data_IF_149771730264
#
_entry.id   IF_149771730264
#
_cell.length_a   1.000
_cell.length_b   1.000
_cell.length_c   1.000
_cell.angle_alpha   90.00
_cell.angle_beta   90.00
_cell.angle_gamma   90.00
#
_symmetry.space_group_name_H-M   'P 1'
#
loop_
_entity.id
_entity.type
_entity.pdbx_description
1 polymer ?
#
# COMPACT_ATOMS: atom_id res chain seq x y z
N UNK A 1 23.07 14.21 -57.14
CA UNK A 1 22.79 13.95 -56.18
C UNK A 1 21.52 13.14 -55.39
N UNK A 2 21.84 11.80 -55.37
CA UNK A 2 21.17 11.06 -55.88
C UNK A 2 19.75 10.31 -55.44
N UNK A 3 18.23 10.50 -55.62
CA UNK A 3 17.26 10.05 -55.07
C UNK A 3 16.86 8.95 -54.56
N UNK A 4 18.06 7.69 -54.52
CA UNK A 4 18.54 6.79 -54.40
C UNK A 4 18.99 6.42 -52.93
N UNK A 5 19.93 7.24 -52.62
CA UNK A 5 21.18 7.77 -51.07
C UNK A 5 19.92 8.04 -50.13
N UNK A 6 18.55 8.97 -50.62
CA UNK A 6 17.79 9.45 -49.41
C UNK A 6 16.69 8.41 -48.90
N UNK A 7 16.66 7.32 -49.94
CA UNK A 7 15.49 6.36 -49.91
C UNK A 7 16.30 5.24 -48.96
N UNK A 8 17.93 5.11 -48.65
CA UNK A 8 18.45 4.12 -48.14
C UNK A 8 18.28 3.97 -46.81
N UNK A 9 19.03 5.67 -46.45
CA UNK A 9 19.02 6.60 -45.28
C UNK A 9 17.43 6.13 -44.70
N UNK A 10 16.68 6.85 -45.44
CA UNK A 10 15.15 6.87 -44.38
C UNK A 10 14.70 5.57 -43.69
N UNK A 11 15.41 3.81 -44.71
CA UNK A 11 14.83 2.84 -44.55
C UNK A 11 15.91 2.61 -43.27
N UNK A 12 17.23 2.98 -43.25
CA UNK A 12 17.84 2.68 -42.05
C UNK A 12 17.27 2.98 -41.17
N UNK A 13 16.78 4.41 -40.64
CA UNK A 13 16.60 4.87 -39.78
C UNK A 13 15.30 4.31 -39.19
N UNK A 14 14.29 4.06 -39.96
CA UNK A 14 13.31 3.50 -39.72
C UNK A 14 13.09 1.63 -39.00
N UNK A 15 14.12 1.71 -39.59
CA UNK A 15 14.66 -0.48 -38.97
C UNK A 15 15.03 -0.22 -37.95
N UNK A 16 15.67 1.05 -37.35
CA UNK A 16 16.84 1.49 -36.12
C UNK A 16 15.94 1.92 -34.56
N UNK A 17 14.66 2.42 -35.49
CA UNK A 17 13.44 2.98 -35.16
C UNK A 17 12.73 2.13 -34.50
N UNK A 18 12.52 0.72 -35.10
CA UNK A 18 10.99 -0.14 -35.04
C UNK A 18 12.07 -1.17 -33.94
N UNK A 19 13.11 -1.67 -34.15
CA UNK A 19 13.79 -2.45 -33.50
C UNK A 19 14.09 -1.74 -32.27
N UNK A 20 14.43 -0.69 -31.82
CA UNK A 20 14.41 0.10 -30.42
C UNK A 20 12.64 -0.02 -29.50
N UNK A 21 11.66 0.58 -31.00
CA UNK A 21 10.62 0.52 -30.26
C UNK A 21 10.31 -0.81 -29.68
N UNK A 22 10.50 -2.21 -30.53
CA UNK A 22 10.44 -3.88 -29.97
C UNK A 22 11.52 -3.69 -28.81
N UNK A 23 12.36 -3.19 -28.71
CA UNK A 23 13.29 -3.78 -27.62
C UNK A 23 12.46 -2.96 -26.89
N UNK A 24 11.81 -2.11 -26.75
CA UNK A 24 11.15 -1.10 -25.39
C UNK A 24 9.76 -1.75 -24.75
N UNK A 25 9.28 -2.51 -25.61
CA UNK A 25 7.87 -2.95 -25.59
C UNK A 25 8.31 -4.43 -25.11
N UNK A 26 9.22 -5.10 -25.33
CA UNK A 26 9.74 -6.30 -24.95
C UNK A 26 10.24 -5.99 -23.60
N UNK A 27 11.10 -5.24 -23.23
CA UNK A 27 11.33 -4.45 -21.90
C UNK A 27 10.39 -4.13 -20.98
N UNK A 28 9.45 -3.20 -21.33
CA UNK A 28 8.12 -3.20 -20.80
C UNK A 28 7.26 -4.14 -20.55
N UNK A 29 7.28 -5.32 -21.66
CA UNK A 29 6.20 -6.82 -20.98
C UNK A 29 7.59 -7.59 -19.99
N UNK A 30 8.63 -7.38 -19.90
CA UNK A 30 9.43 -8.09 -18.62
C UNK A 30 8.82 -7.27 -17.08
N UNK A 31 9.17 -6.39 -17.42
CA UNK A 31 9.11 -5.42 -16.30
C UNK A 31 7.53 -5.47 -15.44
N UNK A 32 6.33 -6.18 -16.39
CA UNK A 32 4.85 -6.35 -15.81
C UNK A 32 5.27 -7.09 -15.21
N UNK A 33 5.95 -8.39 -15.06
CA UNK A 33 5.89 -9.86 -14.09
C UNK A 33 7.25 -9.96 -13.77
N UNK A 34 8.36 -8.64 -13.50
CA UNK A 34 8.81 -8.74 -12.37
C UNK A 34 8.48 -8.71 -10.87
N UNK A 35 7.76 -8.17 -10.07
CA UNK A 35 7.26 -8.52 -9.14
C UNK A 35 6.97 -9.74 -8.61
N UNK A 36 6.20 -10.93 -9.58
CA UNK A 36 5.28 -11.43 -9.89
C UNK A 36 7.44 -12.41 -9.48
N UNK A 37 7.97 -12.44 -10.30
CA UNK A 37 9.14 -13.14 -10.29
C UNK A 37 10.15 -13.06 -8.91
N UNK A 38 10.27 -11.97 -8.62
CA UNK A 38 11.10 -11.32 -7.38
C UNK A 38 9.78 -12.04 -5.86
N UNK A 39 8.77 -12.39 -6.20
CA UNK A 39 7.81 -13.03 -5.27
C UNK A 39 7.92 -14.80 -5.09
N UNK A 40 8.44 -15.43 -6.81
CA UNK A 40 8.68 -16.84 -6.65
C UNK A 40 10.20 -16.82 -6.16
N UNK A 41 11.48 -16.03 -6.26
CA UNK A 41 12.81 -15.59 -5.77
C UNK A 41 12.59 -15.94 -4.30
N UNK A 42 12.18 -14.99 -3.33
CA UNK A 42 12.03 -14.55 -2.20
C UNK A 42 11.24 -16.14 -1.64
N UNK A 43 10.26 -16.50 -1.91
CA UNK A 43 9.73 -17.53 -1.54
C UNK A 43 10.37 -18.92 -1.89
N UNK A 44 11.23 -18.75 -2.90
CA UNK A 44 12.01 -20.28 -2.90
C UNK A 44 13.07 -20.28 -2.19
N UNK A 45 13.73 -18.86 -1.92
CA UNK A 45 14.99 -18.59 -1.29
C UNK A 45 14.54 -19.46 -0.04
N UNK A 46 13.28 -18.65 0.57
CA UNK A 46 12.79 -19.28 2.04
C UNK A 46 11.96 -20.76 1.94
N UNK A 47 12.22 -21.08 1.08
CA UNK A 47 11.62 -22.29 0.61
C UNK A 47 13.22 -23.16 1.13
N UNK A 48 13.95 -22.75 0.39
CA UNK A 48 15.18 -24.01 0.26
C UNK A 48 15.86 -23.75 1.79
N UNK A 49 15.88 -22.67 2.40
CA UNK A 49 16.78 -21.93 3.66
C UNK A 49 16.04 -22.79 5.02
N UNK A 50 14.28 -22.60 4.76
CA UNK A 50 14.11 -23.34 6.10
C UNK A 50 13.67 -24.93 5.92
N UNK A 51 14.24 -25.65 4.59
CA UNK A 51 14.24 -26.85 4.54
C UNK A 51 12.63 -27.17 4.25
N UNK A 52 11.97 -26.32 3.62
CA UNK A 52 10.82 -26.36 3.55
C UNK A 52 9.23 -25.75 3.94
N UNK A 53 10.04 -25.69 5.20
CA UNK A 53 9.22 -25.37 6.56
C UNK A 53 8.01 -24.02 5.80
N UNK A 54 8.61 -23.51 5.81
CA UNK A 54 7.51 -21.99 5.16
C UNK A 54 6.35 -22.74 4.31
N UNK A 55 6.78 -23.44 3.42
CA UNK A 55 5.26 -24.34 2.85
C UNK A 55 4.56 -24.99 3.79
N UNK A 56 4.66 -25.31 4.56
CA UNK A 56 3.98 -26.36 5.64
C UNK A 56 2.47 -25.14 5.29
N UNK A 57 0.79 -26.51 5.66
CA UNK A 57 -0.19 -25.62 5.57
C UNK A 57 -0.26 -24.66 7.48
N UNK A 58 0.63 -25.30 8.12
CA UNK A 58 0.47 -24.49 9.01
C UNK A 58 1.06 -23.02 9.24
N UNK A 59 2.32 -23.30 8.16
CA UNK A 59 2.92 -21.81 8.19
C UNK A 59 2.00 -20.69 7.24
N UNK A 60 1.89 -21.15 6.43
CA UNK A 60 0.58 -20.87 5.26
C UNK A 60 -0.24 -20.08 5.27
N UNK A 61 -1.44 -20.82 6.68
CA UNK A 61 -2.08 -20.23 7.32
C UNK A 61 -1.75 -19.02 8.26
N UNK A 62 -0.61 -19.11 9.26
CA UNK A 62 0.24 -18.12 9.96
C UNK A 62 0.54 -16.45 8.87
N UNK A 63 1.09 -17.08 8.02
CA UNK A 63 1.66 -15.86 6.98
C UNK A 63 -0.19 -15.09 6.33
N UNK A 64 -0.39 -15.43 5.38
CA UNK A 64 -2.29 -15.27 5.10
C UNK A 64 -3.02 -15.05 6.74
N UNK A 65 -2.86 -15.14 7.92
CA UNK A 65 -3.95 -14.57 8.63
C UNK A 65 -3.17 -13.36 9.31
N UNK A 66 -1.62 -13.29 9.19
CA UNK A 66 -0.92 -11.98 9.05
C UNK A 66 -1.08 -11.29 8.36
N UNK A 67 -1.59 -10.96 7.20
CA UNK A 67 -1.79 -10.50 6.08
C UNK A 67 -3.25 -9.79 5.86
N UNK A 68 -3.90 -10.59 6.69
CA UNK A 68 -5.20 -9.62 6.35
C UNK A 68 -5.72 -8.13 6.39
N UNK A 69 -4.93 -7.71 7.56
CA UNK A 69 -5.10 -6.20 7.93
C UNK A 69 -4.18 -5.10 7.20
N UNK A 70 -2.97 -5.72 7.11
CA UNK A 70 -2.30 -5.38 5.89
C UNK A 70 -2.84 -5.41 4.41
N UNK A 71 -3.40 -6.07 4.13
CA UNK A 71 -4.05 -6.32 2.80
C UNK A 71 -4.91 -5.45 2.42
N UNK A 72 -5.64 -5.44 3.26
CA UNK A 72 -6.91 -4.01 3.63
C UNK A 72 -6.08 -2.64 3.77
N UNK A 73 -5.37 -2.80 4.29
CA UNK A 73 -4.82 -1.06 4.23
C UNK A 73 -3.93 -1.01 3.29
N UNK A 74 -3.36 -1.72 2.53
CA UNK A 74 -2.60 -1.63 1.32
C UNK A 74 -3.73 -0.96 0.00
N UNK A 75 -5.03 -1.82 0.37
CA UNK A 75 -5.84 -1.23 -0.70
C UNK A 75 -5.79 0.77 -0.77
N UNK A 76 -6.17 1.50 0.88
CA UNK A 76 -5.95 2.27 0.31
C UNK A 76 -4.74 3.22 0.31
N UNK A 77 -3.43 2.37 0.59
CA UNK A 77 -2.63 3.39 -0.02
C UNK A 77 -1.71 3.24 -1.21
N UNK A 78 -2.24 2.25 -2.00
CA UNK A 78 -2.46 2.07 -3.06
C UNK A 78 -3.13 3.27 -3.98
N UNK A 79 -4.29 3.05 -3.71
CA UNK A 79 -5.07 4.37 -4.23
C UNK A 79 -3.95 5.94 -4.09
N UNK A 80 -3.64 6.17 -3.06
CA UNK A 80 -2.59 7.36 -2.60
C UNK A 80 -1.29 7.55 -3.36
N UNK A 81 -1.22 6.33 -3.32
CA UNK A 81 0.26 6.38 -3.88
C UNK A 81 0.14 6.41 -5.62
N UNK A 82 -1.16 5.76 -5.96
CA UNK A 82 -1.03 5.72 -7.44
C UNK A 82 -0.97 6.81 -7.98
N UNK A 83 -2.06 8.17 -7.36
CA UNK A 83 -1.66 9.78 -7.67
C UNK A 83 -0.68 10.64 -7.33
N UNK A 84 0.52 9.48 -7.51
CA UNK A 84 1.66 10.30 -6.93
C UNK A 84 1.76 11.04 -5.00
N UNK A 85 1.02 10.20 -4.19
CA UNK A 85 0.97 10.90 -3.41
C UNK A 85 1.33 9.92 -2.23
N UNK A 86 2.21 10.29 -0.95
CA UNK A 86 2.66 9.17 -0.32
C UNK A 86 1.93 9.71 1.36
N UNK A 87 1.56 8.65 2.42
CA UNK A 87 0.64 8.61 2.93
C UNK A 87 1.89 7.79 4.03
N UNK A 88 2.38 8.53 5.05
CA UNK A 88 3.02 8.02 6.93
C UNK A 88 1.97 7.91 7.86
N UNK A 89 0.90 8.64 8.03
CA UNK A 89 -0.35 8.23 8.62
C UNK A 89 -0.83 6.93 8.88
N UNK A 90 -0.92 6.08 8.56
CA UNK A 90 -1.71 5.24 7.95
C UNK A 90 -1.42 4.29 8.93
N UNK A 91 -0.54 4.15 9.54
CA UNK A 91 0.05 3.20 11.32
C UNK A 91 -0.67 3.95 12.61
N UNK A 92 -0.76 5.44 12.66
CA UNK A 92 -0.91 5.94 13.61
C UNK A 92 -2.96 6.33 13.45
N UNK A 93 -2.87 6.76 12.15
CA UNK A 93 -4.67 6.63 11.96
C UNK A 93 -5.23 5.05 12.06
N UNK A 94 -4.30 4.05 11.85
CA UNK A 94 -4.97 2.75 12.61
C UNK A 94 -5.13 2.41 13.94
N UNK A 95 -4.01 3.18 14.94
CA UNK A 95 -3.39 2.93 16.11
C UNK A 95 -5.28 3.50 16.59
N UNK A 96 -5.35 5.01 15.81
CA UNK A 96 -6.11 6.08 16.81
C UNK A 96 -7.51 5.17 16.72
N UNK A 97 -8.29 4.62 15.40
CA UNK A 97 -9.35 4.43 14.75
C UNK A 97 -9.66 3.27 15.36
N UNK A 98 -8.58 1.96 15.75
CA UNK A 98 -8.73 0.52 16.82
C UNK A 98 -9.34 0.97 18.25
N UNK A 99 -8.56 2.39 18.47
CA UNK A 99 -8.93 2.62 20.34
C UNK A 99 -10.74 3.18 20.14
N UNK A 100 -10.78 3.79 19.21
CA UNK A 100 -11.97 4.29 18.88
C UNK A 100 -12.87 2.61 18.90
N UNK A 101 -12.53 1.97 18.03
CA UNK A 101 -13.52 0.76 17.79
C UNK A 101 -13.38 -0.20 19.17
N UNK A 102 -12.54 0.14 19.83
CA UNK A 102 -12.45 -0.91 20.82
C UNK A 102 -13.38 -0.05 21.70
N UNK A 103 -13.53 1.16 22.49
CA UNK A 103 -14.50 1.78 23.26
C UNK A 103 -16.01 1.24 22.75
N UNK A 104 -16.14 1.60 21.55
CA UNK A 104 -17.23 1.63 20.99
C UNK A 104 -18.03 0.00 21.06
N UNK A 105 -17.27 -0.82 21.30
CA UNK A 105 -17.41 -2.35 21.17
C UNK A 105 -17.75 -2.69 21.92
N UNK A 106 -17.51 -1.86 23.38
CA UNK A 106 -18.25 -2.19 24.62
C UNK A 106 -19.94 -2.10 24.43
N UNK A 107 -20.71 -1.67 23.30
CA UNK A 107 -21.78 -1.80 23.22
C UNK A 107 -22.04 -2.21 22.96
N UNK A 108 -22.19 -1.78 21.23
CA UNK A 108 -22.62 -2.68 19.56
C UNK A 108 -21.24 -2.90 18.59
N UNK A 109 -21.18 -4.17 18.37
CA UNK A 109 -20.23 -4.53 16.66
C UNK A 109 -20.36 -3.55 16.32
N UNK A 110 -21.83 -3.26 15.45
CA UNK A 110 -21.95 -2.46 13.81
C UNK A 110 -21.82 -1.10 14.16
N UNK A 111 -21.93 -0.40 15.34
CA UNK A 111 -21.64 1.16 15.61
C UNK A 111 -20.43 1.13 15.59
N UNK A 112 -19.64 -0.04 16.80
CA UNK A 112 -17.85 -0.44 16.72
C UNK A 112 -17.25 0.14 15.45
N UNK A 113 -17.73 -0.87 14.79
CA UNK A 113 -17.10 -0.96 12.82
C UNK A 113 -17.59 0.89 12.06
N UNK A 114 -18.56 0.87 12.51
CA UNK A 114 -18.89 2.23 11.87
C UNK A 114 -18.19 3.63 12.33
N UNK A 115 -17.88 3.79 13.63
CA UNK A 115 -17.40 4.47 14.58
C UNK A 115 -15.60 4.67 13.81
N UNK A 116 -15.34 3.56 13.99
CA UNK A 116 -13.76 3.16 13.53
C UNK A 116 -13.18 3.44 12.31
N UNK A 117 -14.49 3.25 11.46
CA UNK A 117 -14.50 3.77 9.80
C UNK A 117 -14.35 5.08 9.76
N UNK A 118 -15.26 6.08 10.49
CA UNK A 118 -15.72 7.44 10.19
C UNK A 118 -14.53 8.45 11.00
N UNK A 119 -13.63 7.42 11.96
CA UNK A 119 -12.24 8.06 12.53
C UNK A 119 -11.58 8.11 11.38
N UNK A 120 -10.97 7.17 10.59
CA UNK A 120 -10.39 7.15 9.63
C UNK A 120 -10.59 7.93 9.01
N UNK A 121 -11.64 7.95 8.40
CA UNK A 121 -12.34 9.02 7.50
C UNK A 121 -12.06 10.49 7.83
N UNK A 122 -12.17 10.57 9.25
CA UNK A 122 -12.46 12.16 9.51
C UNK A 122 -10.65 12.49 9.24
N UNK A 123 -9.61 11.43 10.01
CA UNK A 123 -8.22 11.61 9.84
C UNK A 123 -7.47 12.08 8.25
N UNK A 124 -8.30 10.93 7.45
CA UNK A 124 -7.95 11.10 6.14
C UNK A 124 -8.52 12.45 5.05
N UNK A 125 -9.50 12.94 5.91
CA UNK A 125 -9.95 14.50 5.32
C UNK A 125 -9.06 14.90 6.29
N UNK A 126 -8.55 15.26 6.73
CA UNK A 126 -7.89 16.27 7.81
C UNK A 126 -6.60 16.47 7.23
N UNK A 127 -6.43 14.84 6.79
CA UNK A 127 -4.78 15.33 5.83
C UNK A 127 -4.78 15.60 4.54
N UNK A 128 -6.15 15.47 3.74
CA UNK A 128 -6.41 15.91 2.63
C UNK A 128 -6.97 17.44 2.49
N UNK A 129 -7.38 17.85 3.38
CA UNK A 129 -7.70 19.26 3.43
C UNK A 129 -6.24 20.72 3.52
N UNK A 130 -5.15 20.00 3.94
CA UNK A 130 -4.28 20.30 4.99
C UNK A 130 -3.42 20.34 3.56
N UNK A 131 -2.96 19.08 2.89
CA UNK A 131 -2.46 18.74 1.79
C UNK A 131 -2.78 19.58 0.68
N UNK A 132 -4.50 19.62 -0.11
CA UNK A 132 -4.43 19.98 -1.15
C UNK A 132 -5.26 21.95 -1.19
N UNK A 133 -5.78 21.84 0.45
CA UNK A 133 -5.86 23.48 0.46
C UNK A 133 -4.76 24.53 0.82
N UNK A 134 -4.27 23.35 1.64
CA UNK A 134 -2.54 24.33 2.08
C UNK A 134 -1.38 24.45 0.86
N UNK A 135 -1.73 23.40 0.15
CA UNK A 135 -0.73 23.28 -0.90
C UNK A 135 0.87 22.66 -0.41
N UNK A 136 0.59 22.12 0.72
CA UNK A 136 1.39 21.64 1.48
C UNK A 136 1.88 20.22 0.57
N UNK A 137 3.26 18.91 0.79
CA UNK A 137 3.72 18.24 0.48
C UNK A 137 2.68 17.52 0.81
N UNK A 138 2.20 16.20 0.50
CA UNK A 138 1.77 15.36 1.34
C UNK A 138 2.13 14.35 1.95
N UNK A 139 3.53 14.09 1.76
CA UNK A 139 4.45 13.19 2.42
C UNK A 139 4.70 14.25 4.05
N UNK A 140 4.41 15.42 4.07
CA UNK A 140 5.31 16.23 5.05
C UNK A 140 4.08 16.47 6.55
N UNK A 141 2.23 16.41 5.64
CA UNK A 141 1.04 16.87 6.08
C UNK A 141 1.16 15.42 6.89
N UNK A 142 1.49 14.00 6.26
CA UNK A 142 0.89 12.83 6.61
C UNK A 142 2.53 12.61 7.78
N UNK A 143 3.59 12.74 7.82
CA UNK A 143 4.11 12.78 8.99
C UNK A 143 3.90 13.63 10.08
N UNK A 144 3.32 15.05 9.90
CA UNK A 144 3.05 15.68 11.25
C UNK A 144 1.83 14.95 11.77
N UNK A 145 0.91 14.85 10.74
CA UNK A 145 -0.51 13.63 11.32
C UNK A 145 0.15 12.34 11.70
N UNK A 146 1.26 11.63 11.87
CA UNK A 146 1.59 10.69 12.00
C UNK A 146 2.03 11.31 13.77
N UNK A 147 2.89 11.92 13.53
CA UNK A 147 3.60 12.45 15.15
C UNK A 147 2.30 11.96 16.40
N UNK A 148 1.28 13.55 15.63
CA UNK A 148 0.16 13.82 16.63
C UNK A 148 -0.29 13.04 16.98
N UNK A 149 -1.48 12.19 16.18
CA UNK A 149 -1.94 10.60 16.30
C UNK A 149 -1.16 9.73 17.01
N UNK A 150 0.43 9.54 16.89
CA UNK A 150 1.48 8.61 18.11
C UNK A 150 0.94 9.33 19.30
N UNK A 151 0.76 10.42 19.19
CA UNK A 151 1.04 11.11 20.36
C UNK A 151 -0.84 10.82 21.56
N UNK A 152 -1.85 10.99 20.40
CA UNK A 152 -3.21 11.01 20.71
C UNK A 152 -3.29 9.25 21.49
N UNK A 153 -2.83 8.54 20.59
CA UNK A 153 -2.67 6.93 21.18
C UNK A 153 -2.18 6.62 22.61
N UNK A 154 -0.83 7.12 22.58
CA UNK A 154 -0.62 7.46 23.76
C UNK A 154 -0.92 7.84 24.88
N UNK A 155 -1.48 8.91 24.85
CA UNK A 155 -2.37 9.56 26.09
C UNK A 155 -3.61 8.59 26.08
N UNK A 156 -4.37 7.97 25.16
CA UNK A 156 -5.38 7.44 25.34
C UNK A 156 -4.92 6.23 26.33
N UNK A 157 -3.73 5.07 25.98
CA UNK A 157 -3.42 4.23 26.70
C UNK A 157 -2.21 4.35 27.38
N UNK A 158 -2.56 5.63 27.98
CA UNK A 158 -1.09 5.76 29.07
C UNK A 158 -1.61 4.88 30.68
N UNK A 159 -2.68 4.75 31.23
CA UNK A 159 -3.28 4.01 32.08
C UNK A 159 -3.30 2.53 31.79
N UNK A 160 -3.82 2.40 30.66
CA UNK A 160 -4.18 0.99 30.36
C UNK A 160 -3.75 0.85 29.18
N UNK A 161 -4.45 -0.61 27.91
CA UNK A 161 -4.51 -0.37 27.25
C UNK A 161 -5.94 -0.39 27.06
N UNK A 162 -6.86 -0.02 25.80
CA UNK A 162 -7.90 -0.19 25.12
C UNK A 162 -8.32 -1.53 24.62
N UNK A 163 -9.50 -1.93 25.74
CA UNK A 163 -9.32 -3.16 25.36
C UNK A 163 -10.62 -3.47 24.78
N UNK A 164 -11.04 -4.60 23.39
CA UNK A 164 -12.12 -4.66 22.83
C UNK A 164 -13.07 -5.81 23.85
N UNK A 165 -14.56 -5.70 23.38
CA UNK A 165 -15.32 -6.43 24.15
C UNK A 165 -14.62 -7.79 23.44
N UNK A 166 -15.51 -8.91 25.22
CA UNK A 166 -14.68 -10.26 24.82
C UNK A 166 -15.84 -10.86 23.47
N UNK A 167 -16.73 -10.65 22.74
CA UNK A 167 -16.66 -11.20 21.48
C UNK A 167 -16.06 -11.26 20.37
N UNK A 168 -15.55 -9.83 20.24
CA UNK A 168 -14.80 -9.43 19.10
C UNK A 168 -13.70 -10.31 18.77
N UNK A 169 -13.35 -10.70 19.50
CA UNK A 169 -12.20 -11.48 19.72
C UNK A 169 -12.50 -13.18 19.61
N UNK A 170 -13.93 -13.38 19.58
CA UNK A 170 -14.40 -14.29 19.53
C UNK A 170 -14.43 -14.68 17.84
N UNK A 171 -14.51 -13.36 16.70
CA UNK A 171 -14.92 -13.68 15.46
C UNK A 171 -13.22 -13.56 14.46
N UNK A 172 -12.43 -13.82 15.59
CA UNK A 172 -11.02 -14.36 14.60
C UNK A 172 -11.26 -15.58 14.24
N UNK A 173 -11.77 -15.70 13.08
CA UNK A 173 -12.22 -16.83 12.20
C UNK A 173 -11.77 -16.85 11.08
N UNK A 174 -10.51 -17.54 10.81
CA UNK A 174 -9.56 -17.61 9.33
C UNK A 174 -10.55 -17.55 8.20
N UNK A 175 -11.83 -18.09 7.57
CA UNK A 175 -12.71 -18.26 6.37
C UNK A 175 -13.67 -16.56 6.90
N UNK A 176 -13.82 -16.58 8.01
CA UNK A 176 -14.54 -14.77 7.98
C UNK A 176 -13.67 -13.76 7.68
N UNK A 177 -12.05 -13.89 8.29
CA UNK A 177 -11.26 -12.60 7.56
C UNK A 177 -10.99 -12.95 6.85
N UNK A 178 -10.41 -13.95 6.06
CA UNK A 178 -10.04 -13.83 4.93
C UNK A 178 -11.20 -13.86 3.83
N UNK A 179 -12.47 -13.94 3.73
CA UNK A 179 -14.00 -13.08 2.92
C UNK A 179 -13.75 -12.00 3.32
N UNK A 180 -13.76 -11.15 4.25
CA UNK A 180 -13.96 -10.10 4.56
C UNK A 180 -12.66 -9.36 3.89
N UNK A 181 -11.57 -9.95 3.62
CA UNK A 181 -10.29 -9.13 2.69
C UNK A 181 -10.79 -9.65 1.52
N UNK A 182 -10.95 -10.90 0.74
CA UNK A 182 -11.28 -10.71 -0.41
C UNK A 182 -12.54 -10.07 -1.12
N UNK A 183 -13.39 -9.26 -0.17
CA UNK A 183 -14.34 -8.66 -0.25
C UNK A 183 -13.71 -7.23 -0.33
N UNK A 184 -13.00 -6.86 0.25
CA UNK A 184 -12.19 -5.44 0.40
C UNK A 184 -11.65 -5.26 -0.92
N UNK A 185 -10.75 -6.33 -1.20
CA UNK A 185 -10.17 -6.35 -2.64
C UNK A 185 -10.64 -6.34 -3.60
N UNK A 186 -11.81 -7.06 -3.79
CA UNK A 186 -12.67 -7.11 -4.79
C UNK A 186 -13.00 -5.45 -5.06
N UNK A 187 -14.06 -4.92 -4.22
CA UNK A 187 -14.60 -3.69 -4.49
C UNK A 187 -13.58 -2.68 -4.78
N UNK A 188 -12.62 -2.30 -4.18
CA UNK A 188 -11.30 -1.80 -4.29
C UNK A 188 -10.81 -2.02 -5.68
N UNK A 189 -10.56 -3.65 -6.39
CA UNK A 189 -10.31 -3.53 -7.53
C UNK A 189 -11.52 -3.54 -9.10
N UNK A 190 -12.59 -3.33 -8.08
CA UNK A 190 -14.10 -3.15 -9.24
C UNK A 190 -13.94 -1.30 -9.55
N UNK A 191 -13.63 -0.80 -8.27
CA UNK A 191 -14.26 0.27 -8.13
C UNK A 191 -12.75 1.41 -8.83
N UNK A 192 -11.50 0.55 -9.01
CA UNK A 192 -10.76 1.40 -9.53
C UNK A 192 -10.47 0.73 -11.18
N UNK A 193 -10.83 -0.52 -11.19
CA UNK A 193 -10.85 -0.75 -12.81
C UNK A 193 -11.71 -0.27 -13.65
N UNK A 194 -13.20 -0.37 -13.01
CA UNK A 194 -14.66 -0.28 -13.87
C UNK A 194 -14.86 0.86 -13.84
N UNK A 195 -14.57 1.93 -13.05
CA UNK A 195 -15.07 3.27 -12.69
C UNK A 195 -14.45 4.55 -13.05
N UNK A 196 -14.51 5.50 -13.53
CA UNK A 196 -13.63 7.28 -13.07
C UNK A 196 -13.02 7.50 -12.72
N UNK A 197 -12.95 6.84 -11.85
CA UNK A 197 -11.65 7.25 -10.27
C UNK A 197 -10.46 6.41 -10.75
N UNK A 198 -10.39 5.37 -11.57
CA UNK A 198 -9.10 4.58 -10.91
C UNK A 198 -8.09 5.08 -12.50
N UNK A 199 -8.95 5.80 -13.46
CA UNK A 199 -8.45 6.29 -14.70
C UNK A 199 -7.85 7.85 -14.15
N UNK A 200 -8.82 8.20 -13.45
CA UNK A 200 -8.73 9.66 -12.80
C UNK A 200 -7.33 9.52 -11.89
N UNK A 201 -7.35 8.27 -11.24
CA UNK A 201 -5.68 8.82 -10.43
C UNK A 201 -4.44 8.14 -11.05
N UNK A 202 -4.81 7.43 -11.59
CA UNK A 202 -3.58 7.23 -12.81
C UNK A 202 -3.42 8.46 -13.82
N UNK A 203 -4.08 9.39 -14.01
CA UNK A 203 -4.13 10.42 -14.81
C UNK A 203 -3.15 11.67 -14.02
N UNK A 204 -4.01 11.59 -12.59
CA UNK A 204 -3.01 12.41 -11.74
C UNK A 204 -2.08 12.24 -11.55
N UNK A 205 -1.56 10.91 -11.28
CA UNK A 205 -0.12 10.50 -10.64
C UNK A 205 1.14 10.53 -12.02
N UNK A 206 0.45 10.52 -13.07
CA UNK A 206 1.12 10.94 -14.44
C UNK A 206 1.67 12.16 -14.19
N UNK A 207 0.71 13.16 -14.81
CA UNK A 207 0.74 14.49 -14.29
C UNK A 207 -0.56 15.30 -13.66
N UNK A 208 0.24 16.09 -12.78
CA UNK A 208 -1.24 16.74 -12.24
C UNK A 208 -1.68 17.74 -13.07
N UNK A 209 -0.68 18.63 -13.84
CA UNK A 209 -1.28 19.94 -14.50
C UNK A 209 -2.12 19.21 -16.02
N UNK A 210 -1.55 18.58 -16.73
CA UNK A 210 -2.33 17.94 -17.75
C UNK A 210 -3.61 17.35 -17.22
N UNK A 211 -3.37 16.62 -16.21
CA UNK A 211 -5.21 15.79 -15.91
C UNK A 211 -5.89 17.24 -15.09
N UNK A 212 -5.41 18.10 -15.18
CA UNK A 212 -6.38 19.34 -14.77
C UNK A 212 -6.53 19.96 -15.63
N UNK A 213 -5.91 20.17 -16.85
CA UNK A 213 -6.43 20.78 -18.53
C UNK A 213 -7.19 19.72 -19.41
N UNK A 214 -7.14 18.62 -19.15
CA UNK A 214 -7.84 17.22 -19.24
C UNK A 214 -9.73 17.45 -18.43
N UNK A 215 -10.15 18.95 -17.95
CA UNK A 215 -10.88 18.70 -16.95
C UNK A 215 -10.85 17.78 -15.64
N UNK A 216 -10.26 17.20 -15.42
CA UNK A 216 -10.44 16.54 -14.17
C UNK A 216 -10.07 17.15 -12.93
N UNK A 217 -11.38 16.98 -11.75
CA UNK A 217 -11.82 17.99 -10.73
C UNK A 217 -10.49 17.11 -9.85
N UNK A 218 -9.47 17.37 -9.87
CA UNK A 218 -8.01 17.32 -9.30
C UNK A 218 -7.83 16.89 -7.91
N UNK A 219 -8.54 18.96 -7.30
CA UNK A 219 -8.56 18.72 -5.57
C UNK A 219 -9.56 18.12 -4.90
N UNK A 220 -10.64 17.72 -5.42
CA UNK A 220 -12.02 16.50 -4.94
C UNK A 220 -11.58 15.22 -5.27
N UNK A 221 -10.97 14.88 -6.40
CA UNK A 221 -10.07 13.25 -6.66
C UNK A 221 -9.20 13.41 -5.15
N UNK A 222 -8.09 14.12 -5.34
CA UNK A 222 -7.95 13.81 -4.07
C UNK A 222 -8.19 13.91 -2.99
N UNK A 223 -9.22 14.83 -2.53
CA UNK A 223 -9.87 14.95 -0.87
C UNK A 223 -10.60 13.80 -1.24
N UNK A 224 -11.03 12.82 -1.57
CA UNK A 224 -12.16 11.85 -1.44
C UNK A 224 -11.30 10.76 -1.63
N UNK A 225 -10.02 10.23 -2.04
CA UNK A 225 -9.15 9.66 -1.79
C UNK A 225 -8.84 9.22 -0.87
N UNK A 226 -8.35 10.49 0.04
CA UNK A 226 -7.51 10.39 1.23
C UNK A 226 -8.54 10.16 2.32
N UNK A 227 -10.28 10.40 2.35
CA UNK A 227 -10.83 10.09 2.98
C UNK A 227 -11.03 8.46 2.67
N UNK A 228 -11.63 7.75 1.61
CA UNK A 228 -11.45 6.80 1.26
C UNK A 228 -11.01 5.67 1.71
N UNK A 229 -9.48 6.04 1.55
CA UNK A 229 -8.35 4.96 2.02
C UNK A 229 -8.20 5.49 3.72
N UNK A 230 -8.55 6.84 4.18
CA UNK A 230 -8.65 6.61 5.76
C UNK A 230 -9.83 5.52 6.33
N UNK A 231 -11.08 5.78 5.62
CA UNK A 231 -12.36 4.54 5.68
C UNK A 231 -11.60 2.86 5.74
N UNK A 232 -10.82 2.83 4.76
CA UNK A 232 -10.48 1.76 4.62
C UNK A 232 -9.28 1.08 6.23
N UNK A 233 -8.63 1.88 6.49
CA UNK A 233 -7.33 1.87 7.03
C UNK A 233 -8.32 1.55 8.53
N UNK A 234 -9.41 2.82 9.08
CA UNK A 234 -10.20 2.19 10.11
C UNK A 234 -11.18 1.19 9.87
N UNK A 235 -11.42 0.78 8.99
CA UNK A 235 -11.82 -0.33 8.44
C UNK A 235 -10.95 -1.71 8.96
N UNK A 236 -9.54 -1.63 8.18
CA UNK A 236 -8.74 -2.28 8.84
C UNK A 236 -8.36 -2.05 10.62
N UNK A 237 -8.32 -1.28 11.13
CA UNK A 237 -8.84 -1.26 12.92
C UNK A 237 -9.48 -2.02 13.52
N UNK A 238 -10.55 -2.24 12.78
CA UNK A 238 -11.60 -3.67 13.06
C UNK A 238 -10.66 -5.08 13.40
N UNK A 239 -10.06 -5.19 12.27
CA UNK A 239 -9.50 -6.46 11.48
C UNK A 239 -8.54 -6.84 12.59
N UNK A 240 -7.56 -5.94 12.93
CA UNK A 240 -6.50 -5.19 13.91
C UNK A 240 -7.06 -5.81 15.35
N UNK A 241 -8.54 -5.19 15.77
CA UNK A 241 -9.09 -5.78 17.15
C UNK A 241 -9.69 -7.17 17.29
N UNK A 242 -9.73 -7.57 16.12
CA UNK A 242 -10.28 -8.68 16.23
C UNK A 242 -8.93 -9.73 16.35
N UNK A 243 -7.75 -9.55 16.01
CA UNK A 243 -6.63 -10.24 16.08
C UNK A 243 -6.42 -10.12 17.57
N UNK A 244 -6.07 -8.91 17.72
CA UNK A 244 -4.85 -8.52 19.20
C UNK A 244 -6.07 -8.57 20.58
N UNK A 245 -7.10 -7.88 20.42
CA UNK A 245 -8.66 -7.80 21.78
C UNK A 245 -8.28 -6.67 21.99
N UNK A 246 -6.81 -5.36 22.04
CA UNK A 246 -6.60 -4.73 22.67
C UNK A 246 -6.25 -3.56 21.35
N UNK A 247 -5.75 -2.52 22.20
CA UNK A 247 -5.32 -1.11 21.62
C UNK A 247 -4.02 -0.90 22.57
N UNK A 248 -2.51 -0.70 22.37
CA UNK A 248 -1.53 -0.09 23.02
C UNK A 248 -0.65 1.15 22.34
N UNK A 249 0.12 1.93 23.16
CA UNK A 249 0.94 2.87 22.85
C UNK A 249 1.53 2.70 21.14
N UNK A 250 1.86 1.21 21.33
CA UNK A 250 2.72 1.27 20.03
C UNK A 250 1.59 0.55 19.13
N UNK A 251 0.13 0.69 19.22
CA UNK A 251 -0.56 -0.10 17.91
C UNK A 251 -0.11 0.69 16.49
N UNK A 252 0.04 -0.17 15.67
CA UNK A 252 0.30 0.52 14.27
C UNK A 252 1.52 1.06 14.11
N UNK A 253 2.42 0.76 15.04
CA UNK A 253 3.90 1.50 14.74
C UNK A 253 4.41 0.51 13.66
N UNK A 254 5.31 1.22 12.61
CA UNK A 254 5.81 0.53 11.50
C UNK A 254 4.79 -0.01 10.31
N UNK A 255 3.52 0.11 10.72
CA UNK A 255 2.96 -0.08 9.57
C UNK A 255 2.88 0.62 7.88
N UNK A 256 3.01 2.13 8.66
CA UNK A 256 3.51 2.80 7.17
C UNK A 256 4.45 1.98 5.97
N UNK A 257 6.01 1.90 7.34
CA UNK A 257 6.97 1.49 6.55
C UNK A 257 6.63 -0.26 6.07
N UNK A 258 5.67 -1.15 6.66
CA UNK A 258 5.56 -2.30 5.79
C UNK A 258 4.56 -1.86 4.84
N UNK A 259 3.87 -1.11 5.07
CA UNK A 259 2.99 -0.53 3.46
C UNK A 259 3.72 -0.17 2.40
N UNK A 260 4.58 0.49 2.35
CA UNK A 260 5.24 1.47 1.70
C UNK A 260 6.11 0.01 0.98
N UNK A 261 7.30 -0.47 2.02
CA UNK A 261 7.84 -1.83 1.63
C UNK A 261 7.10 -2.98 0.49
N UNK A 262 5.81 -3.28 0.73
CA UNK A 262 4.85 -4.18 0.33
C UNK A 262 4.63 -3.41 -0.85
N UNK A 263 4.12 -2.31 -1.42
CA UNK A 263 3.84 -1.85 -2.84
C UNK A 263 5.05 -1.88 -3.44
N UNK A 264 6.30 -1.53 -2.89
CA UNK A 264 7.51 -1.08 -3.77
C UNK A 264 7.70 -2.82 -3.99
N UNK A 265 7.61 -3.95 -2.93
CA UNK A 265 8.08 -5.25 -3.73
C UNK A 265 7.09 -5.39 -4.50
N UNK A 266 5.74 -5.30 -4.74
CA UNK A 266 5.06 -5.49 -5.31
C UNK A 266 4.72 -4.74 -6.50
N UNK A 267 5.96 -3.75 -7.17
CA UNK A 267 6.07 -2.89 -8.20
C UNK A 267 5.88 -1.74 -8.60
N UNK A 268 5.01 -0.94 -7.21
CA UNK A 268 4.45 0.05 -7.57
C UNK A 268 5.74 0.88 -7.27
N UNK A 269 5.43 1.94 -8.71
CA UNK A 269 6.07 3.09 -8.70
C UNK A 269 6.17 4.15 -7.38
N UNK A 270 6.77 4.31 -6.79
CA UNK A 270 6.63 5.68 -5.74
C UNK A 270 6.24 7.08 -6.22
N UNK A 271 6.21 7.23 -7.58
CA UNK A 271 5.83 8.68 -7.95
C UNK A 271 4.71 8.44 -8.84
N UNK A 272 3.53 6.89 -9.07
CA UNK A 272 2.84 6.84 -9.09
C UNK A 272 2.25 6.60 -10.63
N UNK A 273 1.25 6.94 -10.61
CA UNK A 273 0.74 6.89 -12.47
C UNK A 273 0.08 5.96 -13.01
N UNK A 274 0.70 5.96 -14.55
CA UNK A 274 -0.34 5.08 -15.47
C UNK A 274 0.36 3.48 -15.01
N UNK A 275 1.56 3.70 -14.80
CA UNK A 275 2.27 1.99 -14.28
C UNK A 275 1.43 1.54 -12.88
N UNK A 276 0.86 2.21 -12.20
CA UNK A 276 0.51 1.34 -10.68
C UNK A 276 -1.06 0.28 -11.33
N UNK A 277 -0.63 -0.65 -11.02
CA UNK A 277 -1.86 -2.05 -10.82
C UNK A 277 -2.28 -2.55 -9.72
N UNK A 278 -3.42 -2.83 -9.79
CA UNK A 278 -3.78 -3.25 -8.32
C UNK A 278 -3.31 -4.60 -8.30
N UNK A 279 -2.64 -5.60 -9.11
CA UNK A 279 -1.82 -6.71 -8.91
C UNK A 279 -0.82 -6.32 -7.93
N UNK A 280 -0.59 -5.26 -7.83
CA UNK A 280 0.74 -4.56 -6.66
C UNK A 280 0.66 -4.79 -5.62
N UNK A 281 -0.45 -4.66 -5.25
CA UNK A 281 -1.38 -4.81 -4.06
C UNK A 281 -0.60 -6.07 -3.80
N UNK A 282 -1.31 -7.21 -4.28
CA UNK A 282 -1.62 -8.32 -3.67
C UNK A 282 -0.11 -8.99 -3.61
N UNK A 283 0.29 -8.96 -4.51
CA UNK A 283 2.08 -9.71 -4.52
C UNK A 283 3.11 -9.18 -3.82
N UNK A 284 2.41 -7.78 -3.70
CA UNK A 284 3.48 -7.04 -2.88
C UNK A 284 3.50 -7.00 -1.19
N UNK A 285 2.08 -6.91 -0.98
CA UNK A 285 1.54 -7.57 0.72
C UNK A 285 2.59 -9.33 0.71
N UNK A 286 2.28 -10.29 -0.14
CA UNK A 286 2.35 -11.53 -0.13
C UNK A 286 4.03 -11.27 0.27
N UNK A 287 4.42 -10.95 -1.01
CA UNK A 287 6.10 -11.13 -0.71
C UNK A 287 6.72 -10.21 0.51
N UNK A 288 5.90 -9.14 1.07
CA UNK A 288 6.75 -8.83 2.11
C UNK A 288 6.24 -9.76 3.26
N UNK A 289 5.02 -10.52 3.64
CA UNK A 289 4.76 -11.32 4.36
C UNK A 289 5.73 -12.56 4.51
N UNK A 290 5.64 -13.01 3.10
CA UNK A 290 6.72 -14.24 3.30
C UNK A 290 8.43 -13.81 3.43
N UNK A 291 8.71 -12.75 2.93
CA UNK A 291 9.82 -12.21 3.50
C UNK A 291 10.31 -12.25 4.79
N UNK A 292 8.74 -11.32 5.25
CA UNK A 292 9.13 -10.98 7.23
C UNK A 292 8.88 -12.38 7.81
N UNK A 293 8.24 -13.27 7.48
CA UNK A 293 7.83 -14.46 8.02
C UNK A 293 8.96 -15.59 8.06
N UNK A 294 10.11 -15.58 6.72
CA UNK A 294 11.06 -16.58 6.52
C UNK A 294 11.89 -15.91 6.93
N UNK A 295 12.53 -14.22 7.68
CA UNK A 295 13.10 -14.09 8.64
C UNK A 295 12.78 -14.38 9.91
N UNK A 296 11.66 -14.10 10.51
CA UNK A 296 11.51 -15.07 11.70
C UNK A 296 11.84 -16.19 12.01
N UNK A 297 11.86 -17.16 10.80
CA UNK A 297 11.93 -18.69 10.67
C UNK A 297 12.97 -19.02 10.81
N UNK A 298 14.29 -17.65 10.30
CA UNK A 298 15.69 -18.04 10.30
C UNK A 298 16.02 -17.46 11.47
N UNK A 299 15.14 -17.32 12.69
CA UNK A 299 15.88 -16.88 13.75
C UNK A 299 16.40 -15.23 13.90
N UNK A 300 16.48 -14.54 12.70
CA UNK A 300 16.52 -13.15 12.91
C UNK A 300 15.78 -12.26 13.98
N UNK A 301 16.30 -11.62 15.09
CA UNK A 301 15.89 -10.40 15.83
C UNK A 301 14.72 -9.56 15.23
N UNK A 302 13.92 -9.20 15.73
CA UNK A 302 13.54 -7.80 14.94
C UNK A 302 14.15 -6.43 14.23
N UNK A 303 15.45 -6.40 14.94
CA UNK A 303 16.26 -5.62 14.68
C UNK A 303 16.82 -6.06 13.32
N UNK A 304 17.01 -6.98 12.90
CA UNK A 304 18.03 -7.20 12.40
C UNK A 304 17.09 -7.76 10.69
N UNK A 305 15.48 -8.16 11.36
CA UNK A 305 14.97 -8.21 10.29
C UNK A 305 14.39 -6.30 9.30
N UNK A 306 13.87 -5.51 10.24
CA UNK A 306 14.27 -4.46 10.05
C UNK A 306 15.11 -3.69 9.46
N UNK A 307 16.64 -3.78 9.28
CA UNK A 307 17.63 -3.35 8.66
C UNK A 307 17.73 -4.50 7.26
N UNK A 308 17.52 -5.54 7.47
CA UNK A 308 17.05 -6.42 5.83
C UNK A 308 16.14 -5.67 5.14
N UNK A 309 14.97 -5.71 5.66
CA UNK A 309 13.85 -5.05 5.06
C UNK A 309 13.67 -3.43 4.67
N UNK A 310 14.73 -2.60 4.99
CA UNK A 310 15.36 -1.38 5.07
C UNK A 310 16.38 -1.80 3.46
N UNK A 311 16.91 -3.03 3.46
CA UNK A 311 17.91 -2.73 2.37
C UNK A 311 17.34 -2.80 1.16
N UNK A 312 16.46 -4.34 1.50
CA UNK A 312 15.23 -4.92 0.35
C UNK A 312 14.61 -3.60 -0.53
N UNK A 313 14.17 -2.96 0.92
CA UNK A 313 13.31 -1.39 0.32
C UNK A 313 14.41 -0.81 -0.59
N UNK A 314 15.61 -0.07 -0.36
CA UNK A 314 16.48 0.42 -1.01
C UNK A 314 16.63 -0.24 -2.44
N UNK A 315 17.09 -1.51 -2.72
CA UNK A 315 17.58 -2.20 -4.00
C UNK A 315 16.32 -2.52 -4.51
N UNK A 316 15.33 -2.23 -4.15
CA UNK A 316 13.99 -2.20 -5.20
C UNK A 316 13.44 -0.96 -5.69
N UNK A 317 13.67 0.31 -4.60
CA UNK A 317 13.39 1.46 -5.21
C UNK A 317 14.17 1.85 -6.55
N UNK A 318 15.77 1.60 -6.05
CA UNK A 318 16.72 1.50 -7.06
C UNK A 318 16.37 0.94 -8.17
N UNK A 319 15.93 -0.49 -8.43
CA UNK A 319 15.30 -1.08 -9.55
C UNK A 319 14.13 -0.34 -10.76
N UNK A 320 13.06 0.27 -9.44
CA UNK A 320 11.82 0.35 -9.99
C UNK A 320 11.71 1.88 -10.07
N UNK A 321 13.14 2.60 -9.76
CA UNK A 321 13.31 4.43 -10.32
C UNK A 321 13.25 4.59 -11.47
N UNK A 322 12.21 5.09 -11.57
CA UNK A 322 12.48 5.81 -13.33
C UNK A 322 13.21 6.75 -13.92
N UNK A 323 14.97 6.81 -14.47
CA UNK A 323 16.10 7.30 -14.23
C UNK A 323 16.04 8.92 -15.47
N UNK A 324 14.81 8.37 -16.35
CA UNK A 324 14.50 9.05 -17.12
C UNK A 324 13.66 10.48 -17.58
N UNK A 325 12.84 10.80 -16.06
CA UNK A 325 12.32 12.07 -16.35
C UNK A 325 13.30 13.16 -14.92
N UNK A 326 13.62 13.92 -15.54
CA UNK A 326 14.04 14.97 -14.60
C UNK A 326 12.84 15.99 -13.94
N UNK A 327 12.10 14.76 -13.30
CA UNK A 327 11.29 15.34 -12.42
C UNK A 327 11.68 15.48 -11.18
N UNK A 328 12.00 16.61 -10.48
CA UNK A 328 12.54 17.63 -9.58
C UNK A 328 11.39 16.98 -8.75
N UNK A 329 11.44 16.39 -6.96
CA UNK A 329 10.53 15.99 -6.85
C UNK A 329 9.85 17.03 -5.64
N UNK A 330 8.16 17.45 -6.20
CA UNK A 330 7.80 18.50 -6.32
C UNK A 330 7.26 18.49 -4.53
#
# INVERSE_FOLDING_TARGET
MDSKEMTLDQKEGSGEIRSRFDVLETLSSIRKFLPFFGFLIILGFFAITTGGAILTPKNITLILSGGYMLMIAACGVWMIMTMGCLDFSQGSMLGVSCAVFCFFSQYNLIFAIVAGIIAGGLIGLINALIHVKGQIQSFVVTMCTMFLLRGVCALITTESPVYAASYVTKLNNMPLLMGITIAVLLVTFITTRFTALGHNLKAIGANEKAARFAGIKVQKTKIAVYVVAGCITGFAAFINAVKVGSVTSTAGNMLETQLLIAMVLGGMPINGGARARFSNVVVGVLSYLVLQKGLVMMGFTTEVQQLILGLVFIAMVALFSDRGTNQVIK
#
